data_IF_873389034955
#
_entry.id   IF_873389034955
#
_cell.length_a   1.000
_cell.length_b   1.000
_cell.length_c   1.000
_cell.angle_alpha   90.00
_cell.angle_beta   90.00
_cell.angle_gamma   90.00
#
_symmetry.space_group_name_H-M   'P 1'
#
loop_
_entity.id
_entity.type
_entity.pdbx_description
1 polymer ?
#
# COMPACT_ATOMS: atom_id res chain seq x y z
N UNK A 1 6.68 -7.86 2.10
CA UNK A 1 5.71 -6.95 1.85
C UNK A 1 4.47 -6.95 2.24
N UNK A 2 3.84 -7.07 3.01
CA UNK A 2 2.42 -6.80 3.78
C UNK A 2 1.30 -6.88 2.69
N UNK A 3 0.47 -7.62 2.53
CA UNK A 3 -0.47 -7.66 1.29
C UNK A 3 -1.35 -6.09 2.52
N UNK A 4 -2.53 -5.63 1.36
CA UNK A 4 -3.57 -4.65 1.98
C UNK A 4 -4.08 -5.18 3.45
N UNK A 5 -4.81 -6.30 3.67
CA UNK A 5 -5.24 -6.80 4.42
C UNK A 5 -4.89 -6.96 5.84
N UNK A 6 -2.90 -6.87 5.66
CA UNK A 6 -2.70 -6.83 6.92
C UNK A 6 -3.00 -5.54 7.60
N UNK A 7 -3.19 -4.28 7.39
CA UNK A 7 -3.20 -3.79 7.86
C UNK A 7 -4.20 -3.57 9.42
N UNK A 8 -5.73 -4.17 8.89
CA UNK A 8 -6.87 -4.20 10.13
C UNK A 8 -6.61 -5.28 10.94
N UNK A 9 -5.84 -6.74 10.36
CA UNK A 9 -5.25 -7.72 11.17
C UNK A 9 -4.30 -7.52 12.00
N UNK A 10 -3.82 -6.64 11.87
CA UNK A 10 -2.74 -5.81 13.14
C UNK A 10 -3.45 -5.11 13.90
N UNK A 11 -4.12 -4.43 13.42
CA UNK A 11 -4.67 -3.37 14.01
C UNK A 11 -5.88 -3.55 14.86
N UNK A 12 -7.16 -4.70 14.47
CA UNK A 12 -8.48 -4.97 15.14
C UNK A 12 -9.28 -4.23 14.34
N UNK A 13 -8.90 -2.95 14.57
CA UNK A 13 -10.16 -1.78 14.16
C UNK A 13 -9.56 -1.35 12.51
N UNK A 14 -10.72 -0.44 12.34
CA UNK A 14 -10.53 0.22 10.81
C UNK A 14 -9.41 0.73 10.75
N UNK A 15 -8.55 0.63 9.44
CA UNK A 15 -7.40 1.73 9.30
C UNK A 15 -7.37 3.14 8.66
N UNK A 16 -8.69 3.27 8.42
CA UNK A 16 -9.00 4.28 8.23
C UNK A 16 -8.39 5.66 9.94
N UNK A 17 -9.09 5.04 10.99
CA UNK A 17 -9.19 5.62 12.33
C UNK A 17 -7.34 5.97 12.49
N UNK A 18 -6.68 5.68 11.53
CA UNK A 18 -5.21 5.64 11.82
C UNK A 18 -4.28 5.73 11.02
N UNK A 19 -5.26 6.80 10.10
CA UNK A 19 -4.17 7.04 8.41
C UNK A 19 -3.47 8.70 8.78
N UNK A 20 -2.66 8.60 8.18
CA UNK A 20 -1.57 10.06 8.72
C UNK A 20 -1.56 10.26 10.32
N UNK A 21 -1.57 9.00 11.16
CA UNK A 21 -1.16 9.27 12.23
C UNK A 21 -0.22 8.32 12.56
N UNK A 22 0.47 8.67 14.10
CA UNK A 22 1.62 7.90 14.57
C UNK A 22 0.91 6.94 15.73
N UNK A 23 0.86 5.64 15.42
CA UNK A 23 0.52 4.71 16.90
C UNK A 23 1.71 3.96 17.34
N UNK A 24 1.88 4.17 18.83
CA UNK A 24 2.84 3.43 19.53
C UNK A 24 2.02 1.91 19.43
N UNK A 25 3.56 0.69 19.69
CA UNK A 25 3.20 -0.75 19.71
C UNK A 25 2.42 -0.68 20.42
N UNK A 26 2.25 -0.21 22.02
CA UNK A 26 1.59 -0.38 22.86
C UNK A 26 0.06 -0.15 23.18
N UNK A 27 -0.12 0.50 21.74
CA UNK A 27 -1.50 1.03 21.39
C UNK A 27 -2.28 -0.24 20.52
N UNK A 28 -1.46 -1.11 19.68
CA UNK A 28 -1.90 -2.33 19.29
C UNK A 28 -3.20 -3.29 20.16
N UNK A 29 -4.01 -3.53 19.65
CA UNK A 29 -4.93 -4.23 20.15
C UNK A 29 -4.11 -5.95 20.26
N UNK A 30 -3.12 -6.22 19.43
CA UNK A 30 -2.48 -7.54 20.79
C UNK A 30 -2.71 -7.19 22.08
N UNK A 31 -2.58 -8.43 22.45
CA UNK A 31 -2.29 -8.36 24.05
C UNK A 31 -0.81 -7.97 24.38
N UNK A 32 -0.76 -6.79 24.93
CA UNK A 32 0.18 -5.91 24.85
C UNK A 32 1.87 -6.93 25.60
N UNK A 33 1.45 -8.18 25.95
CA UNK A 33 2.44 -8.88 26.10
C UNK A 33 3.17 -9.47 25.18
N UNK A 34 2.00 -9.90 23.97
CA UNK A 34 2.65 -10.37 22.78
C UNK A 34 3.25 -9.41 21.56
N UNK A 35 3.01 -8.01 22.17
CA UNK A 35 4.00 -7.02 21.42
C UNK A 35 5.20 -6.81 22.13
N UNK A 36 5.45 -7.23 23.28
CA UNK A 36 6.55 -6.88 24.39
C UNK A 36 7.50 -7.73 24.16
N UNK A 37 6.91 -9.33 23.78
CA UNK A 37 7.70 -10.42 23.55
C UNK A 37 8.51 -10.44 22.03
N UNK A 38 7.20 -9.28 20.79
CA UNK A 38 8.18 -9.45 19.58
C UNK A 38 9.32 -8.09 19.44
N UNK A 39 9.35 -7.27 20.58
CA UNK A 39 9.69 -6.56 20.57
C UNK A 39 11.41 -6.48 21.11
N UNK A 40 11.28 -7.51 22.29
CA UNK A 40 12.52 -7.83 23.09
C UNK A 40 13.06 -9.36 22.21
N UNK A 41 12.15 -9.82 21.42
CA UNK A 41 13.08 -11.05 20.68
C UNK A 41 13.74 -9.99 19.47
N UNK A 42 13.32 -8.94 19.10
CA UNK A 42 13.73 -8.18 17.67
C UNK A 42 15.12 -7.77 18.43
N UNK A 43 15.20 -7.09 19.52
CA UNK A 43 16.32 -6.40 20.20
C UNK A 43 17.05 -7.70 20.15
N UNK A 44 16.65 -8.64 20.95
CA UNK A 44 17.52 -9.87 21.30
C UNK A 44 18.74 -10.31 20.19
N UNK A 45 17.57 -10.36 18.98
CA UNK A 45 18.57 -10.51 17.81
C UNK A 45 19.40 -9.71 17.09
N UNK A 46 18.97 -8.61 17.46
CA UNK A 46 19.83 -7.35 16.87
C UNK A 46 20.91 -6.99 17.76
N UNK A 47 20.89 -7.39 18.73
CA UNK A 47 21.90 -6.50 19.84
C UNK A 47 23.63 -6.98 19.20
N UNK A 48 23.61 -8.06 19.31
CA UNK A 48 25.26 -8.95 18.97
C UNK A 48 25.88 -8.12 17.88
N UNK A 49 25.33 -8.21 16.42
CA UNK A 49 25.63 -7.21 15.17
C UNK A 49 24.32 -7.23 14.48
N UNK A 50 24.09 -5.89 14.74
CA UNK A 50 23.05 -5.01 13.91
C UNK A 50 22.96 -5.36 12.18
N UNK A 51 24.36 -5.39 11.75
CA UNK A 51 24.35 -5.86 11.00
C UNK A 51 24.61 -7.54 10.35
N UNK A 52 24.45 -8.42 10.76
CA UNK A 52 24.69 -9.13 10.70
C UNK A 52 23.43 -10.09 9.41
N UNK A 53 23.42 -10.50 8.39
CA UNK A 53 22.42 -11.32 7.57
C UNK A 53 21.62 -12.32 8.65
N UNK A 54 22.36 -12.83 9.51
CA UNK A 54 21.70 -13.85 10.59
C UNK A 54 20.88 -13.18 11.49
N UNK A 55 21.48 -12.37 12.05
CA UNK A 55 20.31 -11.37 13.12
C UNK A 55 19.21 -10.56 12.16
N UNK A 56 19.22 -10.53 11.28
CA UNK A 56 17.97 -10.07 10.17
C UNK A 56 17.08 -11.26 10.23
N UNK A 57 17.82 -12.39 9.44
CA UNK A 57 16.53 -13.14 9.55
C UNK A 57 15.87 -13.88 10.67
N UNK A 58 16.68 -13.88 11.98
CA UNK A 58 15.87 -14.10 13.22
C UNK A 58 14.80 -13.22 13.51
N UNK A 59 15.17 -11.91 13.56
CA UNK A 59 14.29 -10.51 13.48
C UNK A 59 13.36 -10.75 12.75
N UNK A 60 13.36 -11.10 11.42
CA UNK A 60 12.10 -11.36 10.68
C UNK A 60 11.35 -12.88 11.23
N UNK A 61 11.83 -13.65 11.40
CA UNK A 61 11.13 -14.94 12.30
C UNK A 61 10.48 -14.54 13.33
N UNK A 62 10.72 -13.86 14.14
CA UNK A 62 10.05 -13.07 15.16
C UNK A 62 8.99 -12.15 14.43
N UNK A 63 8.71 -11.30 13.82
CA UNK A 63 7.67 -10.87 13.13
C UNK A 63 6.83 -11.55 12.89
N UNK A 64 7.39 -12.72 11.72
CA UNK A 64 6.35 -13.71 11.07
C UNK A 64 5.58 -14.58 11.81
N UNK A 65 6.45 -14.78 13.14
CA UNK A 65 5.59 -15.59 14.27
C UNK A 65 4.30 -15.13 14.90
N UNK A 66 4.94 -13.59 14.98
CA UNK A 66 4.02 -12.83 15.29
C UNK A 66 2.78 -12.34 14.71
N UNK A 67 3.03 -12.14 13.34
CA UNK A 67 1.53 -11.82 12.37
C UNK A 67 1.15 -13.28 12.15
N UNK A 68 1.54 -14.38 12.63
CA UNK A 68 1.00 -15.72 12.29
C UNK A 68 -0.07 -15.80 13.87
N UNK A 69 -0.22 -15.13 14.35
CA UNK A 69 -0.93 -15.46 15.69
C UNK A 69 -2.31 -14.67 15.06
N UNK A 70 -2.01 -13.48 13.99
CA UNK A 70 -3.15 -12.81 13.80
C UNK A 70 -4.00 -13.96 12.73
N UNK A 71 -3.88 -14.73 12.00
CA UNK A 71 -4.33 -15.70 11.29
C UNK A 71 -5.74 -16.59 11.22
N UNK A 72 -6.48 -16.46 11.00
CA UNK A 72 -6.60 -16.17 8.92
C UNK A 72 -7.29 -14.89 8.65
N UNK A 73 -6.68 -14.87 7.51
CA UNK A 73 -7.36 -13.56 7.27
C UNK A 73 -8.91 -13.49 6.52
N UNK A 74 -9.88 -12.65 7.16
CA UNK A 74 -11.13 -13.18 6.80
C UNK A 74 -11.58 -12.78 4.94
N UNK A 75 -12.48 -12.98 4.96
CA UNK A 75 -13.24 -13.21 3.35
C UNK A 75 -13.09 -11.73 3.41
N UNK A 76 -13.78 -10.43 3.76
CA UNK A 76 -13.44 -9.32 3.19
C UNK A 76 -11.81 -8.56 2.97
N UNK A 77 -10.97 -9.49 3.96
CA UNK A 77 -9.69 -9.09 3.62
C UNK A 77 -8.90 -9.45 2.53
N UNK A 78 -9.39 -11.05 2.75
CA UNK A 78 -8.64 -11.52 1.12
C UNK A 78 -9.68 -11.04 -0.27
N UNK A 79 -10.96 -10.39 -0.02
CA UNK A 79 -11.84 -9.83 -1.25
C UNK A 79 -10.65 -8.61 -1.70
N UNK A 80 -10.44 -7.88 -0.59
CA UNK A 80 -9.54 -6.43 -0.91
C UNK A 80 -7.48 -6.72 -1.54
N UNK A 81 -7.10 -8.18 -0.91
CA UNK A 81 -6.19 -8.39 -1.47
C UNK A 81 -6.05 -9.01 -2.92
N UNK A 82 -7.66 -9.69 -3.52
CA UNK A 82 -7.34 -9.93 -4.47
C UNK A 82 -7.76 -8.82 -5.37
N UNK A 83 -8.74 -7.88 -5.27
CA UNK A 83 -9.30 -6.40 -6.15
C UNK A 83 -7.34 -5.83 -6.34
N UNK A 84 -7.26 -5.70 -5.36
CA UNK A 84 -5.61 -4.54 -5.11
C UNK A 84 -4.42 -5.28 -6.43
N UNK A 85 -4.70 -6.96 -6.30
CA UNK A 85 -4.11 -7.32 -7.19
C UNK A 85 -4.37 -7.34 -8.67
N UNK A 86 -5.64 -7.67 -8.69
CA UNK A 86 -6.56 -7.86 -10.02
C UNK A 86 -6.17 -6.49 -10.52
N UNK A 87 -6.35 -4.94 -10.04
CA UNK A 87 -5.88 -3.98 -10.18
C UNK A 87 -4.78 -3.68 -10.74
N UNK A 88 -3.88 -4.02 -10.16
CA UNK A 88 -2.33 -4.20 -11.00
C UNK A 88 -2.05 -4.78 -12.25
N UNK A 89 -3.15 -5.49 -12.33
CA UNK A 89 -3.13 -6.47 -13.57
C UNK A 89 -3.98 -5.87 -14.92
N UNK A 90 -4.41 -4.81 -14.67
CA UNK A 90 -5.95 -4.16 -15.49
C UNK A 90 -5.77 -2.86 -15.68
N UNK A 91 -4.69 -2.12 -16.24
CA UNK A 91 -4.64 -0.85 -16.48
C UNK A 91 -5.51 -0.22 -17.10
N UNK A 92 -6.33 -0.18 -17.66
CA UNK A 92 -7.30 -0.40 -18.65
C UNK A 92 -8.54 0.33 -17.53
N UNK A 93 -9.03 0.33 -16.34
CA UNK A 93 -9.35 0.10 -15.15
C UNK A 93 -9.06 1.78 -14.73
N UNK A 94 -10.04 2.45 -15.09
CA UNK A 94 -10.06 3.80 -14.30
C UNK A 94 -10.89 4.61 -13.43
N UNK A 95 -11.83 3.61 -13.45
CA UNK A 95 -13.56 4.30 -12.71
C UNK A 95 -13.80 3.34 -11.72
N UNK A 96 -14.08 3.79 -10.44
CA UNK A 96 -14.41 3.49 -8.81
C UNK A 96 -15.64 2.08 -9.68
N UNK A 97 -16.81 2.34 -10.55
CA UNK A 97 -17.69 1.27 -10.93
C UNK A 97 -17.45 0.40 -11.50
N UNK A 98 -16.14 0.69 -12.13
CA UNK A 98 -15.57 -0.99 -12.74
C UNK A 98 -15.38 -1.80 -11.72
N UNK A 99 -14.55 -0.85 -10.68
CA UNK A 99 -14.07 -1.75 -9.31
C UNK A 99 -14.81 -2.41 -8.40
N UNK A 100 -16.19 -1.77 -8.21
CA UNK A 100 -17.07 -2.05 -7.83
C UNK A 100 -17.68 -3.24 -8.19
N UNK A 101 -18.13 -3.15 -9.39
CA UNK A 101 -18.75 -4.83 -10.36
C UNK A 101 -17.76 -5.76 -10.23
N UNK A 102 -16.31 -5.99 -10.15
CA UNK A 102 -15.39 -6.89 -10.15
C UNK A 102 -15.89 -7.19 -8.75
N UNK A 103 -15.68 -6.64 -7.77
CA UNK A 103 -15.93 -6.98 -6.50
C UNK A 103 -17.18 -7.69 -6.05
N UNK A 104 -18.31 -7.18 -7.01
CA UNK A 104 -20.04 -7.77 -6.86
C UNK A 104 -20.32 -6.90 -5.82
N UNK A 105 -19.75 -6.16 -6.08
CA UNK A 105 -20.62 -4.87 -4.55
C UNK A 105 -21.01 -3.61 -5.11
N UNK A 106 -22.00 -2.77 -4.29
CA UNK A 106 -22.18 -1.48 -4.87
C UNK A 106 -21.15 -0.54 -4.63
N UNK A 107 -20.61 0.61 -5.41
CA UNK A 107 -19.78 1.49 -5.13
C UNK A 107 -19.46 1.80 -3.18
N UNK A 108 -21.01 2.23 -2.54
CA UNK A 108 -20.99 2.31 -1.54
C UNK A 108 -20.46 1.64 -0.60
N UNK A 109 -20.44 0.06 -0.94
CA UNK A 109 -20.20 -0.84 -0.13
C UNK A 109 -18.12 -0.99 -0.44
N UNK A 110 -18.01 -0.69 -1.80
CA UNK A 110 -16.63 -0.63 -1.62
C UNK A 110 -15.87 0.17 -1.70
N UNK A 111 -16.22 1.12 -1.15
CA UNK A 111 -15.91 2.40 -0.19
C UNK A 111 -15.69 1.95 1.31
N UNK A 112 -16.53 1.81 1.60
CA UNK A 112 -16.40 1.70 3.07
C UNK A 112 -15.38 0.40 3.62
N UNK A 113 -15.51 -0.72 2.50
CA UNK A 113 -14.64 -1.73 2.66
C UNK A 113 -12.96 -1.47 2.26
N UNK A 114 -12.82 -0.66 1.33
CA UNK A 114 -11.30 -0.01 1.25
C UNK A 114 -10.89 1.05 2.08
N UNK A 115 -12.18 1.78 2.57
CA UNK A 115 -11.71 2.84 3.86
C UNK A 115 -11.03 1.95 4.79
N UNK A 116 -11.68 1.43 5.55
CA UNK A 116 -11.93 0.48 6.93
C UNK A 116 -10.88 -0.75 6.46
N UNK A 117 -10.12 -1.20 5.14
CA UNK A 117 -9.43 -2.38 5.26
C UNK A 117 -7.94 -1.67 4.85
N UNK A 118 -8.06 -0.38 3.98
CA UNK A 118 -6.71 0.32 3.75
C UNK A 118 -6.51 1.31 4.20
N UNK A 119 -7.33 2.15 4.72
CA UNK A 119 -7.57 3.31 5.39
C UNK A 119 -8.01 4.79 4.02
N UNK A 120 -7.80 4.27 2.30
CA UNK A 120 -7.94 5.57 2.09
C UNK A 120 -8.93 4.76 0.80
N UNK A 121 -9.33 5.68 -0.35
CA UNK A 121 -10.31 5.51 -0.97
C UNK A 121 -10.46 4.78 -1.99
N UNK A 122 -11.16 4.35 -2.46
CA UNK A 122 -11.08 3.04 -3.88
C UNK A 122 -10.60 4.22 -5.45
N UNK A 123 -10.98 5.95 -5.05
CA UNK A 123 -10.25 6.41 -6.32
C UNK A 123 -9.02 6.93 -6.07
N UNK A 124 -8.63 6.95 -4.96
CA UNK A 124 -7.08 6.85 -4.59
C UNK A 124 -6.32 5.54 -4.65
N UNK A 125 -6.63 4.40 -5.31
CA UNK A 125 -6.32 3.35 -5.41
C UNK A 125 -5.94 3.22 -6.82
N UNK A 126 -6.61 3.67 -7.58
CA UNK A 126 -6.54 3.68 -8.68
C UNK A 126 -5.67 5.29 -9.20
N UNK A 127 -5.66 6.28 -8.83
CA UNK A 127 -4.66 6.98 -8.81
C UNK A 127 -3.26 6.93 -8.86
N UNK A 128 -3.10 5.70 -6.99
CA UNK A 128 -2.07 5.66 -6.98
C UNK A 128 -1.38 4.41 -8.06
N UNK A 129 -2.14 3.17 -8.59
CA UNK A 129 -1.74 2.64 -9.70
C UNK A 129 -1.42 3.49 -10.63
N UNK A 130 -1.92 4.11 -11.54
CA UNK A 130 -2.06 5.18 -12.45
C UNK A 130 -0.55 5.93 -12.12
N UNK A 131 -0.14 6.69 -11.11
CA UNK A 131 1.13 7.02 -10.92
C UNK A 131 2.29 6.05 -10.84
N UNK A 132 1.99 4.98 -10.60
CA UNK A 132 3.22 3.60 -10.62
C UNK A 132 2.98 3.58 -12.01
N UNK A 133 2.21 3.24 -12.81
CA UNK A 133 2.75 3.15 -14.19
C UNK A 133 3.56 4.24 -14.87
N UNK A 134 3.05 5.56 -14.33
CA UNK A 134 3.77 6.56 -14.74
C UNK A 134 4.90 6.64 -14.08
N UNK A 135 5.44 6.64 -13.10
CA UNK A 135 6.95 6.14 -12.66
C UNK A 135 7.61 4.96 -13.80
N UNK A 136 6.91 4.08 -13.81
CA UNK A 136 7.50 2.84 -14.64
C UNK A 136 7.81 3.36 -16.06
N UNK A 137 6.93 4.16 -16.78
CA UNK A 137 7.15 4.97 -17.89
C UNK A 137 8.35 5.74 -18.21
N UNK A 138 8.52 6.95 -16.60
CA UNK A 138 9.35 7.91 -16.89
C UNK A 138 10.80 7.29 -16.85
N UNK A 139 10.61 6.40 -15.88
CA UNK A 139 12.38 5.56 -15.76
C UNK A 139 12.88 4.85 -17.19
N UNK A 140 11.41 4.36 -17.46
CA UNK A 140 11.71 3.20 -18.74
C UNK A 140 11.94 4.01 -19.91
N UNK A 141 11.87 5.52 -20.01
CA UNK A 141 12.26 7.30 -21.09
C UNK A 141 11.23 6.85 -22.26
N UNK A 142 9.78 6.28 -21.82
CA UNK A 142 8.87 6.09 -22.89
C UNK A 142 8.44 7.04 -23.52
N UNK A 143 8.42 7.92 -24.15
CA UNK A 143 7.28 9.16 -24.78
C UNK A 143 7.46 10.41 -24.16
N UNK A 144 7.05 10.92 -24.70
CA UNK A 144 6.80 12.78 -24.09
C UNK A 144 5.74 12.53 -22.60
N UNK A 145 5.51 13.49 -21.81
CA UNK A 145 4.47 13.86 -20.24
C UNK A 145 3.34 13.91 -21.11
N UNK A 146 3.08 14.04 -22.17
CA UNK A 146 1.53 14.36 -22.80
C UNK A 146 1.32 12.61 -23.66
N UNK A 147 2.33 12.34 -23.91
CA UNK A 147 1.62 10.94 -24.45
C UNK A 147 1.59 9.94 -23.30
N UNK A 148 2.81 10.18 -22.51
CA UNK A 148 2.00 9.30 -20.64
C UNK A 148 1.22 9.24 -19.85
N UNK A 149 0.73 11.12 -20.20
CA UNK A 149 -0.65 11.50 -19.83
C UNK A 149 -1.69 11.04 -19.93
N UNK A 150 -1.73 10.60 -21.28
CA UNK A 150 -2.70 9.87 -22.73
C UNK A 150 -2.98 8.59 -22.20
N UNK A 151 -1.60 7.68 -22.00
CA UNK A 151 -1.50 6.57 -22.30
C UNK A 151 -1.85 5.67 -20.61
N UNK A 152 -2.28 7.03 -19.76
CA UNK A 152 -2.35 6.76 -18.09
C UNK A 152 -3.89 7.13 -18.10
N UNK A 153 -4.61 7.53 -19.61
CA UNK A 153 -6.18 8.19 -19.12
C UNK A 153 -6.38 9.32 -18.47
N UNK A 154 -5.33 10.13 -18.38
CA UNK A 154 -5.41 12.02 -17.94
C UNK A 154 -6.10 12.68 -19.10
N UNK A 155 -6.75 13.49 -18.71
CA UNK A 155 -7.52 14.51 -19.30
C UNK A 155 -6.51 15.42 -20.36
N UNK A 156 -4.94 15.60 -19.45
CA UNK A 156 -3.93 16.50 -19.91
C UNK A 156 -3.27 16.31 -19.15
N UNK A 157 -2.10 16.87 -19.80
CA UNK A 157 -0.65 16.84 -19.10
C UNK A 157 -0.37 18.00 -17.64
N UNK A 158 -1.37 18.84 -17.74
CA UNK A 158 -0.84 19.21 -16.71
C UNK A 158 -2.11 18.82 -15.32
N UNK A 159 -3.18 17.94 -15.53
CA UNK A 159 -3.86 17.16 -14.45
C UNK A 159 -2.94 16.08 -14.53
N UNK A 160 -2.32 15.26 -14.82
CA UNK A 160 -1.36 14.17 -14.81
C UNK A 160 -0.30 15.13 -13.61
N UNK A 161 0.53 16.40 -14.04
CA UNK A 161 1.51 16.95 -13.65
C UNK A 161 0.69 17.51 -12.39
N UNK A 162 -0.33 17.95 -12.18
CA UNK A 162 -0.68 17.98 -10.88
C UNK A 162 -1.05 17.06 -9.85
N UNK A 163 -1.55 16.04 -9.60
CA UNK A 163 -1.85 14.36 -9.56
C UNK A 163 -0.37 14.00 -9.41
N UNK A 164 0.39 13.66 -9.96
CA UNK A 164 2.11 13.40 -9.69
C UNK A 164 2.55 14.58 -8.94
N UNK A 165 2.64 15.54 -8.76
CA UNK A 165 3.29 16.37 -7.71
C UNK A 165 2.60 16.16 -6.46
N UNK A 166 1.39 15.94 -6.70
CA UNK A 166 0.82 15.58 -4.91
C UNK A 166 1.11 14.91 -4.33
N UNK A 167 1.58 13.62 -5.17
CA UNK A 167 2.10 12.19 -4.26
C UNK A 167 3.34 11.71 -4.22
N UNK A 168 3.94 12.21 -5.06
CA UNK A 168 5.43 12.25 -4.79
C UNK A 168 5.78 13.51 -4.89
N UNK A 169 5.50 14.46 -4.49
CA UNK A 169 6.04 15.81 -3.97
C UNK A 169 7.31 16.56 -5.38
N UNK A 170 7.18 15.90 -6.40
CA UNK A 170 8.01 16.54 -7.82
C UNK A 170 6.97 16.32 -8.63
N UNK A 171 7.76 17.47 -9.94
CA UNK A 171 6.85 17.27 -10.93
C UNK A 171 7.04 15.90 -11.68
N UNK A 172 6.60 15.36 -12.67
CA UNK A 172 7.38 14.34 -13.64
C UNK A 172 8.99 14.79 -14.54
N UNK A 173 8.60 15.47 -15.07
CA UNK A 173 9.75 16.20 -15.62
C UNK A 173 11.05 15.94 -14.47
N UNK A 174 10.95 16.96 -13.60
CA UNK A 174 11.97 17.01 -12.27
C UNK A 174 12.10 15.34 -11.91
N UNK A 175 11.16 14.04 -11.73
CA UNK A 175 11.29 12.83 -11.32
C UNK A 175 12.36 12.43 -12.79
N UNK A 176 12.10 12.76 -14.00
CA UNK A 176 12.78 11.95 -14.90
C UNK A 176 14.01 12.29 -15.07
N UNK A 177 14.59 13.24 -14.53
CA UNK A 177 15.69 13.76 -14.73
C UNK A 177 16.39 13.62 -13.25
N UNK A 178 15.95 12.99 -12.16
CA UNK A 178 16.68 12.37 -10.99
C UNK A 178 17.84 11.40 -11.53
N UNK A 179 19.13 11.68 -11.02
CA UNK A 179 19.91 10.75 -11.20
C UNK A 179 19.85 9.52 -10.86
N UNK A 180 19.78 7.80 -11.15
CA UNK A 180 19.39 6.69 -11.05
C UNK A 180 20.51 6.96 -10.02
N UNK A 181 20.68 6.50 -8.83
CA UNK A 181 22.26 5.92 -8.19
C UNK A 181 21.81 4.05 -8.14
#
# INVERSE_FOLDING_TARGET
MLRPAAGRLVLGRSVAEVTDTWLDLDDLPADGRAVGDLVEGIRAAMTVDPHAPAAHLAAIGHVESWLATHLPVDAQGLLVNRLVTWLGDHPEVTRVDELAREADLSERSLQRLVEQRIGLSPKWLLQRRRLHDAVEALKAGRGTLAEVAADLGYADQAHFTHDFRTVTGMTPGEYAREPRG
#
